data_IF_952848724059
#
_entry.id   IF_952848724059
#
_cell.length_a   1.000
_cell.length_b   1.000
_cell.length_c   1.000
_cell.angle_alpha   90.00
_cell.angle_beta   90.00
_cell.angle_gamma   90.00
#
_symmetry.space_group_name_H-M   'P 1'
#
loop_
_entity.id
_entity.type
_entity.pdbx_description
1 polymer ?
#
# COMPACT_ATOMS: atom_id res chain seq x y z
N UNK A 1 -14.39 -26.18 24.81
CA UNK A 1 -13.37 -25.76 24.11
C UNK A 1 -13.71 -25.14 22.88
N UNK A 2 -14.13 -23.43 22.68
CA UNK A 2 -14.70 -22.72 21.60
C UNK A 2 -14.03 -23.35 20.30
N UNK A 3 -14.05 -23.57 19.21
CA UNK A 3 -13.56 -23.15 17.80
C UNK A 3 -13.26 -21.88 17.74
N UNK A 4 -12.06 -21.67 17.39
CA UNK A 4 -12.10 -20.53 17.41
C UNK A 4 -12.31 -19.91 15.66
N UNK A 5 -13.42 -19.44 15.78
CA UNK A 5 -14.36 -18.68 14.68
C UNK A 5 -13.07 -18.13 13.64
N UNK A 6 -13.00 -18.62 12.39
CA UNK A 6 -12.16 -17.97 11.50
C UNK A 6 -12.19 -16.62 11.33
N UNK A 7 -11.12 -15.68 11.43
CA UNK A 7 -11.55 -14.03 11.53
C UNK A 7 -12.38 -14.07 10.09
N UNK A 8 -13.59 -12.99 10.13
CA UNK A 8 -14.28 -13.09 8.73
C UNK A 8 -13.71 -12.49 8.17
N UNK A 9 -13.86 -12.61 6.16
CA UNK A 9 -13.21 -11.90 5.06
C UNK A 9 -13.39 -10.84 4.91
N UNK A 10 -12.45 -9.96 4.89
CA UNK A 10 -12.19 -8.47 4.69
C UNK A 10 -12.29 -8.58 3.08
N UNK A 11 -12.09 -9.01 2.42
CA UNK A 11 -11.67 -9.03 0.86
C UNK A 11 -11.96 -10.72 0.36
N UNK A 12 -13.32 -10.82 -0.61
CA UNK A 12 -13.03 -11.86 -0.96
C UNK A 12 -13.91 -11.91 -2.51
N UNK A 13 -12.98 -13.09 -3.63
CA UNK A 13 -13.37 -12.86 -4.87
C UNK A 13 -13.25 -14.60 -4.93
N UNK A 14 -15.08 -14.89 -5.70
CA UNK A 14 -14.92 -16.16 -6.07
C UNK A 14 -14.73 -16.66 -7.67
N UNK A 15 -14.52 -17.03 -8.57
CA UNK A 15 -14.21 -17.15 -9.58
C UNK A 15 -14.63 -16.18 -10.20
N UNK A 16 -14.06 -14.52 -9.75
CA UNK A 16 -14.06 -13.42 -10.53
C UNK A 16 -13.24 -13.19 -11.22
N UNK A 17 -13.95 -12.32 -12.04
CA UNK A 17 -13.16 -12.28 -13.48
C UNK A 17 -12.63 -10.28 -13.18
N UNK A 18 -11.26 -10.29 -13.48
CA UNK A 18 -10.38 -9.32 -13.03
C UNK A 18 -9.59 -8.18 -14.79
N UNK A 19 -9.63 -6.71 -14.41
CA UNK A 19 -9.24 -6.75 -16.02
C UNK A 19 -9.54 -5.31 -16.10
N UNK A 20 -8.69 -5.02 -17.16
CA UNK A 20 -8.75 -3.17 -17.32
C UNK A 20 -9.74 -3.02 -18.93
N UNK A 21 -10.92 -2.07 -19.23
CA UNK A 21 -11.52 -1.70 -20.22
C UNK A 21 -12.31 -3.38 -20.98
N UNK A 22 -11.62 -3.83 -21.72
CA UNK A 22 -11.81 -4.69 -22.83
C UNK A 22 -10.52 -6.18 -22.19
N UNK A 23 -9.56 -5.54 -21.63
CA UNK A 23 -8.53 -6.70 -21.38
C UNK A 23 -8.85 -7.38 -20.21
N UNK A 24 -8.66 -8.67 -19.65
CA UNK A 24 -9.36 -9.51 -18.74
C UNK A 24 -7.88 -10.07 -18.15
N UNK A 25 -7.07 -9.71 -17.42
CA UNK A 25 -6.46 -9.94 -16.48
C UNK A 25 -6.15 -11.51 -15.74
N UNK A 26 -7.33 -11.81 -14.68
CA UNK A 26 -7.43 -12.67 -14.47
C UNK A 26 -9.27 -13.10 -14.84
N UNK A 27 -8.77 -14.56 -16.00
CA UNK A 27 -10.21 -14.91 -16.48
C UNK A 27 -10.99 -15.45 -15.22
N UNK A 28 -10.66 -15.98 -13.98
CA UNK A 28 -11.45 -16.42 -12.56
C UNK A 28 -10.47 -16.45 -11.42
N UNK A 29 -10.78 -15.39 -10.77
CA UNK A 29 -9.56 -15.24 -9.25
C UNK A 29 -10.85 -15.75 -8.15
N UNK A 30 -9.91 -16.64 -7.67
CA UNK A 30 -10.48 -17.27 -6.29
C UNK A 30 -9.44 -16.55 -5.34
N UNK A 31 -10.15 -15.59 -4.04
CA UNK A 31 -9.31 -15.05 -3.45
C UNK A 31 -10.08 -14.58 -1.91
N UNK A 32 -9.64 -14.82 -0.98
CA UNK A 32 -9.82 -14.35 0.51
C UNK A 32 -8.32 -13.93 1.25
N UNK A 33 -8.88 -12.41 1.26
CA UNK A 33 -7.52 -12.09 2.73
C UNK A 33 -9.21 -11.93 3.79
N UNK A 34 -8.37 -12.21 4.67
CA UNK A 34 -9.03 -12.01 6.34
C UNK A 34 -8.61 -11.01 6.74
N UNK A 35 -9.42 -9.91 7.92
CA UNK A 35 -9.25 -8.92 8.65
C UNK A 35 -7.98 -9.70 9.36
N UNK A 36 -7.13 -8.42 10.00
CA UNK A 36 -6.05 -8.88 10.51
C UNK A 36 -4.66 -9.21 9.88
N UNK A 37 -5.05 -10.06 8.40
CA UNK A 37 -3.70 -10.70 7.64
C UNK A 37 -3.00 -9.51 7.30
N UNK A 38 -1.55 -9.54 7.19
CA UNK A 38 -0.55 -9.02 6.41
C UNK A 38 -0.16 -9.76 5.15
N UNK A 39 -0.34 -9.28 3.57
CA UNK A 39 -0.50 -10.17 2.58
C UNK A 39 0.83 -9.50 1.83
N UNK A 40 1.61 -9.89 1.42
CA UNK A 40 2.75 -9.94 0.28
C UNK A 40 1.87 -10.23 -0.92
N UNK A 41 2.04 -9.37 -1.88
CA UNK A 41 1.82 -9.76 -3.22
C UNK A 41 3.03 -9.72 -4.49
N UNK A 42 3.60 -11.13 -5.05
CA UNK A 42 4.74 -11.46 -5.31
C UNK A 42 4.53 -11.67 -7.26
N UNK A 43 5.41 -11.54 -7.95
CA UNK A 43 5.43 -11.92 -9.10
C UNK A 43 5.72 -10.95 -10.36
N UNK A 44 6.11 -11.53 -11.30
CA UNK A 44 6.68 -10.77 -12.45
C UNK A 44 5.91 -9.76 -12.80
N UNK A 45 6.39 -8.29 -13.50
CA UNK A 45 5.66 -7.15 -14.19
C UNK A 45 4.40 -7.83 -14.88
N UNK A 46 3.47 -7.09 -14.89
CA UNK A 46 2.24 -7.64 -15.73
C UNK A 46 1.38 -9.30 -14.72
N UNK A 47 1.98 -9.60 -13.99
CA UNK A 47 1.38 -10.62 -13.52
C UNK A 47 -0.02 -10.60 -13.08
N UNK A 48 -0.28 -8.79 -12.82
CA UNK A 48 -1.91 -8.48 -12.51
C UNK A 48 -1.78 -8.13 -11.29
N UNK A 49 -0.51 -7.75 -10.39
CA UNK A 49 -0.78 -7.29 -9.08
C UNK A 49 -1.24 -5.98 -8.68
N UNK A 50 -1.16 -5.10 -9.34
CA UNK A 50 -1.98 -3.87 -9.73
C UNK A 50 -3.43 -3.49 -10.19
N UNK A 51 -4.09 -4.58 -10.73
CA UNK A 51 -5.18 -4.97 -11.27
C UNK A 51 -5.97 -5.36 -9.78
N UNK A 52 -5.10 -6.60 -9.37
CA UNK A 52 -5.69 -7.10 -8.01
C UNK A 52 -5.84 -6.22 -7.44
N UNK A 53 -4.89 -5.09 -6.61
CA UNK A 53 -4.89 -3.80 -5.97
C UNK A 53 -6.19 -3.14 -5.63
N UNK A 54 -6.48 -2.80 -7.34
CA UNK A 54 -7.32 -1.80 -7.37
C UNK A 54 -8.57 -2.99 -7.07
N UNK A 55 -8.92 -3.93 -7.67
CA UNK A 55 -10.28 -4.60 -7.56
C UNK A 55 -10.63 -5.14 -5.68
N UNK A 56 -9.40 -5.05 -4.99
CA UNK A 56 -10.00 -4.88 -3.53
C UNK A 56 -9.78 -3.90 -3.02
N UNK A 57 -9.46 -2.51 -3.38
CA UNK A 57 -10.05 -1.17 -3.16
C UNK A 57 -11.31 -1.06 -3.67
N UNK A 58 -11.83 -1.84 -4.75
CA UNK A 58 -13.47 -1.26 -5.03
C UNK A 58 -14.27 -2.06 -4.21
N UNK A 59 -13.41 -3.08 -3.66
CA UNK A 59 -14.54 -4.07 -2.68
C UNK A 59 -14.93 -3.04 -1.07
N UNK A 60 -13.64 -1.95 -1.36
CA UNK A 60 -14.27 -1.80 0.34
C UNK A 60 -13.23 0.15 0.56
N UNK A 61 -13.38 1.02 -0.66
CA UNK A 61 -12.64 2.08 -0.69
C UNK A 61 -12.73 2.85 0.53
N UNK A 62 -14.11 2.42 1.52
CA UNK A 62 -13.75 3.80 2.60
C UNK A 62 -12.40 3.18 3.46
N UNK A 63 -12.85 2.26 3.56
CA UNK A 63 -11.58 1.11 4.80
C UNK A 63 -9.70 1.16 4.48
N UNK A 64 -9.82 1.22 3.24
CA UNK A 64 -8.63 1.20 2.29
C UNK A 64 -7.90 2.53 2.46
N UNK A 65 -6.72 2.86 2.91
CA UNK A 65 -5.57 3.79 2.45
C UNK A 65 -5.05 3.24 1.36
N UNK A 66 -4.67 4.14 0.37
CA UNK A 66 -4.10 3.80 -1.24
C UNK A 66 -2.98 4.19 -1.61
N UNK A 67 -2.05 3.75 -1.79
CA UNK A 67 -0.51 4.21 -2.01
C UNK A 67 -0.65 3.31 -3.71
N UNK A 68 -0.92 3.84 -4.83
CA UNK A 68 -0.53 3.53 -5.75
C UNK A 68 1.02 3.21 -6.53
N UNK A 69 1.36 2.27 -7.32
CA UNK A 69 2.63 2.64 -7.75
C UNK A 69 3.21 4.18 -9.11
N UNK A 70 2.15 4.82 -9.24
CA UNK A 70 1.63 5.54 -9.65
C UNK A 70 1.62 6.64 -8.84
N UNK A 71 2.25 7.44 -8.44
CA UNK A 71 2.10 8.38 -7.32
C UNK A 71 1.42 9.27 -6.74
N UNK A 72 0.81 9.75 -8.17
CA UNK A 72 -0.52 10.45 -8.28
C UNK A 72 -0.34 11.62 -7.78
N UNK A 73 0.95 12.25 -7.51
CA UNK A 73 0.65 13.42 -6.37
C UNK A 73 0.73 14.68 -7.42
N UNK A 74 0.42 16.07 -6.65
CA UNK A 74 0.10 17.45 -7.11
C UNK A 74 1.71 17.93 -7.12
N UNK A 75 2.56 17.98 -8.56
CA UNK A 75 3.50 18.04 -8.31
C UNK A 75 3.96 19.92 -7.81
N UNK A 76 3.17 20.40 -8.33
CA UNK A 76 3.12 22.18 -7.63
C UNK A 76 3.07 21.90 -6.11
N UNK A 77 2.32 21.19 -5.73
CA UNK A 77 2.28 21.08 -4.27
C UNK A 77 3.22 20.85 -3.42
N UNK A 78 3.45 21.12 -2.11
CA UNK A 78 4.68 20.79 -1.51
C UNK A 78 3.85 19.51 -0.60
N UNK A 79 5.17 18.48 -0.37
CA UNK A 79 4.90 17.62 0.74
C UNK A 79 4.20 17.79 1.82
N UNK A 80 3.73 19.09 2.37
CA UNK A 80 2.47 19.09 3.79
C UNK A 80 1.13 18.94 2.56
N UNK A 81 0.88 19.52 1.40
CA UNK A 81 -0.26 19.68 1.30
C UNK A 81 -0.70 18.24 0.26
N UNK A 82 0.67 17.75 -0.28
CA UNK A 82 0.34 15.85 -0.75
C UNK A 82 0.01 15.23 0.29
N UNK A 83 0.70 14.95 1.53
CA UNK A 83 0.16 14.25 2.72
C UNK A 83 -1.40 14.59 3.46
N UNK A 84 -1.67 16.18 3.58
CA UNK A 84 -2.58 16.48 3.83
C UNK A 84 -3.82 16.00 3.41
N UNK A 85 -3.51 15.91 2.16
CA UNK A 85 -5.08 15.47 1.16
C UNK A 85 -5.53 13.92 1.48
N UNK A 86 -4.46 13.25 2.19
CA UNK A 86 -4.77 12.19 2.84
C UNK A 86 -6.12 12.21 3.85
N UNK A 87 -6.09 13.19 4.37
CA UNK A 87 -6.98 12.88 5.42
C UNK A 87 -8.50 14.34 5.07
N UNK A 88 -8.57 14.29 3.63
CA UNK A 88 -9.57 15.70 3.04
C UNK A 88 -11.00 15.03 3.86
N UNK A 89 -11.31 14.21 3.81
CA UNK A 89 -12.27 13.00 4.50
C UNK A 89 -12.58 13.40 5.72
N UNK A 90 -11.53 13.49 6.72
CA UNK A 90 -11.40 13.67 8.16
C UNK A 90 -12.36 15.28 8.33
N UNK A 91 -11.68 16.16 7.81
CA UNK A 91 -12.14 17.49 8.03
C UNK A 91 -13.57 18.42 6.59
N UNK A 92 -14.43 19.16 7.52
CA UNK A 92 -15.32 19.72 6.66
C UNK A 92 -14.42 20.77 5.62
N UNK A 93 -15.32 21.42 4.23
CA UNK A 93 -14.76 21.61 3.45
C UNK A 93 -13.66 22.91 3.33
N UNK A 94 -14.11 23.96 4.31
CA UNK A 94 -14.20 25.43 4.79
C UNK A 94 -12.60 24.90 5.15
N UNK A 95 -12.35 23.86 6.04
CA UNK A 95 -11.12 23.36 6.88
C UNK A 95 -10.55 23.77 6.08
N UNK A 96 -10.90 22.62 4.86
CA UNK A 96 -9.76 22.13 4.23
C UNK A 96 -9.31 23.02 3.11
N UNK A 97 -10.23 24.14 2.69
CA UNK A 97 -9.69 24.74 1.87
C UNK A 97 -8.56 25.80 2.84
N UNK A 98 -9.03 26.43 4.22
CA UNK A 98 -8.19 27.28 4.59
C UNK A 98 -6.77 26.16 5.18
N UNK A 99 -7.19 25.22 5.00
CA UNK A 99 -5.79 24.53 4.84
C UNK A 99 -4.51 24.67 4.07
N UNK A 100 -5.01 24.90 2.84
CA UNK A 100 -4.44 25.25 1.15
C UNK A 100 -3.37 26.52 1.28
N UNK A 101 -3.79 27.22 2.29
CA UNK A 101 -3.15 28.46 2.33
C UNK A 101 -2.49 28.78 3.77
N UNK A 102 -3.22 28.65 4.57
CA UNK A 102 -2.93 28.82 6.13
C UNK A 102 -3.58 27.90 6.99
N UNK A 103 -2.50 26.48 6.67
CA UNK A 103 -2.66 25.55 7.58
C UNK A 103 -2.39 26.18 8.97
N UNK A 104 -3.73 25.34 10.24
CA UNK A 104 -3.55 25.72 11.54
C UNK A 104 -1.91 24.93 12.32
N UNK A 105 -1.31 25.12 13.50
CA UNK A 105 -0.48 24.75 14.17
C UNK A 105 -0.65 23.64 14.10
N UNK A 106 -1.89 22.59 15.00
CA UNK A 106 -2.27 21.55 14.70
C UNK A 106 -2.40 20.73 13.63
N UNK A 107 -2.52 21.61 12.50
CA UNK A 107 -2.45 20.48 10.88
C UNK A 107 -1.02 20.37 10.59
N UNK A 108 -0.46 21.54 11.21
CA UNK A 108 1.19 21.41 10.40
C UNK A 108 1.83 20.16 11.42
N UNK A 109 1.37 20.07 12.40
CA UNK A 109 2.25 19.19 13.76
C UNK A 109 2.08 17.58 13.23
N UNK A 110 0.46 17.35 12.87
CA UNK A 110 -0.08 16.42 12.32
C UNK A 110 0.37 15.88 11.30
N UNK A 111 0.76 16.85 10.14
CA UNK A 111 1.28 16.06 8.57
C UNK A 111 3.04 15.84 9.14
N UNK A 112 3.81 17.03 10.24
CA UNK A 112 5.00 16.89 9.87
C UNK A 112 5.57 16.06 10.80
N UNK A 113 4.40 15.10 12.06
CA UNK A 113 4.58 13.80 12.50
C UNK A 113 4.91 12.69 11.50
N UNK A 114 3.57 12.59 10.46
CA UNK A 114 3.80 11.63 9.40
C UNK A 114 5.36 11.81 8.48
N UNK A 115 5.59 13.46 8.28
CA UNK A 115 6.56 13.41 7.68
C UNK A 115 7.81 13.03 8.08
N UNK A 116 7.92 13.13 9.43
CA UNK A 116 8.93 12.61 10.23
C UNK A 116 9.48 11.61 10.16
N UNK A 117 8.71 10.48 10.25
CA UNK A 117 8.57 9.14 10.35
C UNK A 117 8.57 8.29 8.99
N UNK A 118 8.83 9.24 7.82
CA UNK A 118 9.26 9.44 6.63
C UNK A 118 10.63 9.88 5.76
N UNK A 119 11.36 10.29 6.93
CA UNK A 119 12.67 10.95 6.89
C UNK A 119 12.21 12.23 5.93
N UNK A 120 11.16 13.38 6.09
CA UNK A 120 11.03 14.27 4.93
C UNK A 120 10.34 15.49 5.39
N UNK A 121 10.70 15.56 7.06
CA UNK A 121 10.86 16.74 7.95
C UNK A 121 11.39 17.91 7.26
N UNK A 122 12.61 17.82 6.66
CA UNK A 122 13.30 18.90 6.38
C UNK A 122 12.42 19.44 4.82
N UNK A 123 12.02 18.42 4.24
CA UNK A 123 11.05 18.80 2.90
C UNK A 123 9.58 19.57 3.31
N UNK A 124 9.03 19.58 4.35
CA UNK A 124 7.63 19.49 4.26
C UNK A 124 7.38 20.56 3.24
N UNK A 125 7.97 21.77 3.61
CA UNK A 125 6.98 22.88 2.59
C UNK A 125 8.17 23.03 0.97
N UNK A 126 8.95 21.94 0.74
CA UNK A 126 9.50 21.42 -0.72
C UNK A 126 8.38 21.25 -1.91
N UNK A 127 7.78 21.72 -3.10
CA UNK A 127 7.42 20.93 -3.58
C UNK A 127 7.98 19.85 -4.43
N UNK A 128 6.85 18.88 -4.97
CA UNK A 128 7.18 17.14 -5.33
C UNK A 128 7.70 17.06 -6.58
N UNK A 129 7.90 18.25 -7.60
CA UNK A 129 8.52 18.61 -8.36
C UNK A 129 10.09 18.64 -8.22
N UNK A 130 10.61 18.70 -7.02
CA UNK A 130 11.42 19.52 -6.66
C UNK A 130 12.61 17.93 -6.02
N UNK A 131 11.93 16.91 -5.28
CA UNK A 131 11.76 15.50 -5.10
C UNK A 131 12.66 14.81 -5.51
N UNK A 132 13.70 13.79 -4.74
CA UNK A 132 14.02 12.69 -5.48
C UNK A 132 13.30 11.97 -5.96
N UNK A 133 13.00 10.68 -6.61
CA UNK A 133 11.82 9.71 -6.79
C UNK A 133 11.82 9.40 -5.09
N UNK A 134 12.75 8.92 -4.65
CA UNK A 134 12.54 8.16 -3.43
C UNK A 134 11.60 8.97 -2.74
N UNK A 135 11.87 10.21 -2.48
CA UNK A 135 10.96 11.45 -1.33
C UNK A 135 9.64 11.06 -1.93
N UNK A 136 9.57 11.63 -3.11
CA UNK A 136 8.14 11.85 -4.02
C UNK A 136 7.52 10.43 -3.54
N UNK A 137 7.89 9.29 -3.37
CA UNK A 137 7.33 8.10 -2.98
C UNK A 137 6.90 8.14 -2.10
N UNK A 138 7.97 8.30 -0.96
CA UNK A 138 7.43 8.54 0.67
C UNK A 138 6.65 9.52 0.91
N UNK A 139 6.21 10.28 -0.12
CA UNK A 139 5.56 11.52 0.37
C UNK A 139 3.93 10.75 -0.73
N UNK A 140 3.83 10.01 -1.13
CA UNK A 140 2.61 9.23 -1.46
C UNK A 140 2.34 8.27 -0.68
N UNK A 141 3.56 7.41 0.24
CA UNK A 141 2.95 6.27 1.63
C UNK A 141 2.56 7.56 2.52
N UNK A 142 3.25 8.90 2.75
CA UNK A 142 2.47 9.64 3.85
C UNK A 142 1.29 10.05 3.54
N UNK A 143 0.50 10.26 2.15
CA UNK A 143 -0.58 10.82 2.14
C UNK A 143 -1.28 9.35 2.19
N UNK A 144 -1.13 8.19 2.05
CA UNK A 144 -1.80 7.12 2.30
C UNK A 144 -1.88 6.63 4.12
N UNK A 145 -0.78 6.84 4.65
CA UNK A 145 -0.71 7.14 5.91
C UNK A 145 -2.05 7.85 7.01
N UNK A 146 -1.63 9.24 6.18
CA UNK A 146 -2.49 10.23 6.68
C UNK A 146 -3.96 9.88 6.69
N UNK A 147 -4.80 9.51 6.03
CA UNK A 147 -6.15 8.75 5.56
C UNK A 147 -5.95 8.54 7.01
N UNK A 148 -5.10 7.72 7.81
CA UNK A 148 -5.53 6.79 9.03
C UNK A 148 -6.83 5.67 8.93
N UNK A 149 -6.98 5.68 7.85
CA UNK A 149 -7.61 4.02 7.74
C UNK A 149 -6.99 3.09 7.91
N UNK A 150 -7.53 1.69 8.41
CA UNK A 150 -7.08 0.62 9.17
C UNK A 150 -6.41 -0.13 8.12
N UNK A 151 -6.65 -0.54 6.80
CA UNK A 151 -6.68 -1.38 5.66
C UNK A 151 -5.48 -1.02 4.95
N UNK A 152 -4.48 -1.39 4.73
CA UNK A 152 -2.99 -0.79 3.55
C UNK A 152 -3.57 -1.14 2.29
N UNK A 153 -3.72 -0.87 1.75
CA UNK A 153 -3.08 -1.35 -0.15
C UNK A 153 -1.90 -0.39 -0.84
N UNK A 154 -1.49 -1.31 -1.33
CA UNK A 154 0.24 -0.29 -1.68
C UNK A 154 0.77 -1.15 -2.73
N UNK A 155 1.32 -0.59 -3.71
CA UNK A 155 2.05 -1.00 -4.72
C UNK A 155 3.65 -0.48 -4.67
N UNK A 156 4.10 -1.14 -4.52
CA UNK A 156 5.66 -0.91 -4.46
C UNK A 156 6.25 0.14 -4.34
N UNK A 157 5.68 0.17 -2.56
CA UNK A 157 6.00 1.47 -1.65
C UNK A 157 7.75 1.64 -1.38
N UNK A 158 8.32 0.99 -1.06
CA UNK A 158 9.37 1.01 -0.60
C UNK A 158 10.29 1.10 -1.97
N UNK A 159 10.25 0.72 -3.26
CA UNK A 159 11.38 0.21 -3.99
C UNK A 159 12.24 0.99 -4.54
N UNK A 160 12.70 1.99 -4.14
CA UNK A 160 13.24 3.07 -4.40
C UNK A 160 14.27 3.38 -2.81
N UNK A 161 14.31 2.81 -1.79
CA UNK A 161 14.97 2.50 -0.92
C UNK A 161 15.97 1.64 -0.32
N UNK A 162 16.84 1.95 0.10
CA UNK A 162 18.12 0.80 0.48
C UNK A 162 17.44 -0.29 1.20
N UNK A 163 18.09 -1.66 1.20
CA UNK A 163 17.15 -2.30 1.76
C UNK A 163 16.83 -2.59 3.64
N UNK A 164 17.90 -1.87 4.42
CA UNK A 164 17.66 -1.34 6.06
C UNK A 164 16.64 -0.23 6.08
N UNK A 165 16.44 1.15 5.14
CA UNK A 165 15.55 1.99 5.23
C UNK A 165 14.30 1.53 4.89
N UNK A 166 14.11 0.56 3.61
CA UNK A 166 12.74 -0.08 3.41
C UNK A 166 12.09 -0.94 4.33
N UNK A 167 13.10 -2.04 4.90
CA UNK A 167 12.49 -2.71 5.78
C UNK A 167 12.22 -2.11 7.25
N UNK A 168 12.63 -1.04 7.25
CA UNK A 168 12.57 -0.54 8.84
C UNK A 168 10.93 0.53 8.57
N UNK A 169 11.08 0.86 7.17
CA UNK A 169 9.91 1.90 6.52
C UNK A 169 8.73 1.19 6.65
N UNK A 170 8.80 -0.29 5.85
CA UNK A 170 7.52 -1.20 6.03
C UNK A 170 6.88 -2.01 6.78
N UNK A 171 7.96 -1.88 8.14
CA UNK A 171 7.46 -2.44 9.20
C UNK A 171 6.57 -1.55 10.25
N UNK A 172 6.95 0.38 10.34
CA UNK A 172 6.05 1.08 11.05
C UNK A 172 5.15 1.41 10.18
N UNK A 173 5.44 1.09 8.61
CA UNK A 173 3.53 1.08 7.89
C UNK A 173 2.37 0.04 8.28
N UNK A 174 2.85 -1.33 8.37
CA UNK A 174 2.36 -2.58 8.78
C UNK A 174 1.98 -2.19 10.46
N UNK A 175 2.56 -1.91 10.82
CA UNK A 175 1.91 -1.39 12.24
C UNK A 175 0.75 -0.64 12.15
N UNK A 176 1.13 0.20 11.95
CA UNK A 176 0.14 1.07 12.15
C UNK A 176 -1.35 0.71 10.92
N UNK A 177 -2.00 -0.34 10.87
CA UNK A 177 -2.82 -0.70 9.69
C UNK A 177 -3.08 -2.23 10.58
N UNK A 178 -4.57 -2.61 11.17
CA UNK A 178 -4.95 -3.74 11.03
C UNK A 178 -4.79 -4.50 9.78
N UNK A 179 -4.79 -3.83 8.73
CA UNK A 179 -4.29 -5.64 8.08
C UNK A 179 -3.44 -4.47 6.54
N UNK A 180 -2.83 -5.21 5.89
CA UNK A 180 -2.86 -5.03 4.87
C UNK A 180 -2.21 -6.11 3.70
N UNK A 181 -2.50 -5.30 2.43
CA UNK A 181 -2.28 -6.14 0.98
C UNK A 181 -1.13 -5.09 0.37
N UNK A 182 0.33 -5.34 0.41
CA UNK A 182 1.59 -5.07 -0.55
C UNK A 182 1.97 -5.27 -1.79
N UNK A 183 1.98 -5.39 -2.81
CA UNK A 183 2.81 -5.97 -3.68
C UNK A 183 4.15 -4.89 -3.77
N UNK A 184 4.90 -6.28 -4.40
CA UNK A 184 6.32 -5.70 -4.15
C UNK A 184 6.89 -6.89 -5.18
N UNK A 185 8.47 -6.48 -5.26
CA UNK A 185 9.48 -7.54 -5.65
C UNK A 185 10.74 -7.58 -5.17
N UNK A 186 10.77 -7.43 -3.70
CA UNK A 186 11.57 -7.87 -3.31
C UNK A 186 11.12 -9.23 -1.90
N UNK A 187 11.80 -10.47 -2.57
CA UNK A 187 11.58 -11.80 -1.53
C UNK A 187 11.84 -11.39 -0.10
N UNK A 188 13.00 -11.08 -0.35
CA UNK A 188 13.16 -11.05 1.18
C UNK A 188 12.32 -9.84 2.21
N UNK A 189 12.20 -8.71 1.56
CA UNK A 189 11.07 -7.98 2.52
C UNK A 189 9.84 -8.79 2.55
N UNK A 190 9.54 -9.21 1.39
CA UNK A 190 8.16 -10.28 1.29
C UNK A 190 7.93 -11.18 2.88
N UNK A 191 9.03 -12.05 2.76
CA UNK A 191 9.39 -12.84 3.73
C UNK A 191 9.54 -12.46 5.38
N UNK A 192 10.52 -11.30 5.29
CA UNK A 192 10.74 -10.55 6.79
C UNK A 192 9.62 -9.91 7.28
N UNK A 193 8.30 -9.35 6.63
CA UNK A 193 7.68 -8.23 7.10
C UNK A 193 5.92 -8.56 6.91
N UNK A 194 5.83 -10.05 6.39
CA UNK A 194 4.25 -10.61 5.87
C UNK A 194 4.00 -11.96 6.44
N UNK A 195 2.65 -11.96 6.75
CA UNK A 195 2.41 -13.57 7.51
C UNK A 195 2.04 -13.94 6.71
N UNK A 196 1.87 -13.61 5.02
CA UNK A 196 1.27 -14.51 3.75
C UNK A 196 1.71 -13.82 2.55
N UNK A 197 2.44 -14.83 1.83
CA UNK A 197 2.49 -14.46 0.68
C UNK A 197 1.81 -15.54 -0.42
N UNK A 198 1.15 -14.80 -1.43
CA UNK A 198 0.56 -14.62 -2.27
C UNK A 198 1.34 -14.85 -3.89
N UNK A 199 1.68 -15.51 -4.26
CA UNK A 199 2.28 -15.01 -5.98
C UNK A 199 1.38 -15.35 -6.62
N UNK A 200 1.40 -14.21 -7.93
CA UNK A 200 1.16 -14.17 -9.14
C UNK A 200 1.52 -14.51 -10.31
N UNK A 201 0.55 -15.47 -11.59
CA UNK A 201 1.56 -15.03 -12.79
C UNK A 201 0.70 -15.42 -13.48
N UNK A 202 0.48 -14.67 -14.85
CA UNK A 202 -0.31 -14.96 -15.76
C UNK A 202 -1.65 -14.30 -15.98
N UNK A 203 -1.66 -13.85 -14.74
CA UNK A 203 -3.37 -13.73 -14.27
C UNK A 203 -4.04 -14.83 -13.65
N UNK A 204 -2.76 -15.67 -12.72
CA UNK A 204 -3.12 -16.91 -12.01
C UNK A 204 -2.71 -16.71 -10.56
N UNK A 205 -3.42 -17.21 -9.15
CA UNK A 205 -2.47 -17.53 -8.28
C UNK A 205 -1.81 -18.63 -8.09
N UNK A 206 -0.62 -18.53 -8.32
CA UNK A 206 0.30 -19.86 -8.40
C UNK A 206 0.82 -20.33 -7.07
N UNK A 207 0.74 -19.70 -6.33
CA UNK A 207 1.61 -19.60 -4.89
C UNK A 207 0.54 -18.69 -4.04
N UNK A 208 0.05 -19.49 -2.78
CA UNK A 208 -0.62 -18.80 -1.73
C UNK A 208 -0.04 -19.50 -0.50
N UNK A 209 0.57 -19.45 0.51
CA UNK A 209 1.05 -20.17 1.45
C UNK A 209 1.66 -18.75 2.56
N UNK A 210 1.82 -19.10 4.29
CA UNK A 210 2.43 -18.28 5.13
C UNK A 210 3.54 -18.30 5.13
N UNK A 211 4.03 -17.15 5.17
CA UNK A 211 5.77 -16.92 4.76
C UNK A 211 6.44 -17.55 5.78
N UNK A 212 6.39 -18.00 7.05
CA UNK A 212 7.25 -18.73 7.70
C UNK A 212 7.43 -20.52 6.84
N UNK A 213 6.56 -20.90 6.07
CA UNK A 213 6.79 -22.11 5.04
C UNK A 213 7.81 -21.48 4.09
N UNK A 214 7.49 -20.51 3.75
CA UNK A 214 8.48 -20.13 2.20
C UNK A 214 9.78 -19.61 2.45
N UNK A 215 10.82 -20.56 1.57
CA UNK A 215 12.47 -20.19 1.56
C UNK A 215 12.42 -18.93 0.05
N UNK A 216 12.86 -18.39 0.13
CA UNK A 216 13.87 -17.54 -0.83
C UNK A 216 14.26 -18.34 -2.24
N UNK A 217 14.44 -19.32 -2.08
CA UNK A 217 14.60 -20.57 -3.30
C UNK A 217 13.00 -20.90 -3.88
N UNK A 218 11.94 -20.86 -3.07
CA UNK A 218 10.63 -21.19 -3.64
C UNK A 218 9.82 -19.80 -4.34
N UNK A 219 10.40 -18.54 -3.92
CA UNK A 219 9.99 -17.57 -4.22
C UNK A 219 10.51 -16.86 -5.57
N UNK A 220 12.28 -17.53 -6.07
CA UNK A 220 12.62 -17.70 -6.81
C UNK A 220 12.00 -18.11 -8.55
N UNK A 221 11.43 -19.62 -8.16
CA UNK A 221 10.03 -20.19 -8.98
C UNK A 221 8.87 -19.22 -9.50
N UNK A 222 8.60 -18.24 -9.09
CA UNK A 222 7.96 -17.50 -9.54
C UNK A 222 8.51 -16.60 -10.82
N UNK A 223 9.50 -16.72 -10.70
CA UNK A 223 9.99 -15.25 -11.67
C UNK A 223 11.37 -16.08 -12.92
N UNK A 224 11.03 -17.39 -12.81
CA UNK A 224 11.24 -18.43 -13.74
C UNK A 224 10.53 -19.05 -14.93
N UNK A 225 11.29 -18.58 -16.60
CA UNK A 225 9.99 -18.84 -17.76
C UNK A 225 8.87 -19.89 -17.42
#
# INVERSE_FOLDING_TARGET
>A
MNASEAPAPLFHFRGARLGHGRETVFPALDLTVRRGETVALLGPSGSGKSTLLAALRRQRETLCAWCPQEQALGPMLSVFHNIYMGGLHRFGTWRNLRALVHPTAAQRDSVAAVAESLGLAEKLFTSVDRLSGGQAQRTALGRALFTERPVLLADEPVSNLDEHQGLALLRDTLRRHDSAVVAMHDRALALACFERVIGLRHGETVLDAPSASLTLADLDRLYLP
#
